data_IF_173207412222
#
_entry.id   IF_173207412222
#
_cell.length_a   1.000
_cell.length_b   1.000
_cell.length_c   1.000
_cell.angle_alpha   90.00
_cell.angle_beta   90.00
_cell.angle_gamma   90.00
#
_symmetry.space_group_name_H-M   'P 1'
#
loop_
_entity.id
_entity.type
_entity.pdbx_description
1 polymer ?
#
# COMPACT_ATOMS: atom_id res chain seq x y z
N UNK A 1 -9.19 -3.34 -20.14
CA UNK A 1 -8.53 -4.60 -19.20
C UNK A 1 -7.29 -3.93 -18.79
N UNK A 2 -7.64 -4.19 -17.22
CA UNK A 2 -5.89 -4.55 -16.45
C UNK A 2 -5.47 -5.89 -17.10
N UNK A 3 -3.91 -6.00 -17.20
CA UNK A 3 -3.09 -7.23 -17.21
C UNK A 3 -2.73 -7.56 -15.86
N UNK A 4 -2.56 -8.71 -15.56
CA UNK A 4 -1.90 -9.52 -14.43
C UNK A 4 -0.60 -9.20 -14.80
N UNK A 5 0.28 -9.04 -13.48
CA UNK A 5 1.90 -8.34 -13.72
C UNK A 5 2.16 -9.89 -14.26
N UNK A 6 3.84 -9.90 -15.18
CA UNK A 6 4.16 -11.20 -15.22
C UNK A 6 6.01 -10.61 -15.14
N UNK A 7 6.28 -11.79 -14.40
CA UNK A 7 7.95 -11.21 -14.51
C UNK A 7 8.45 -11.94 -15.86
N UNK A 8 9.28 -11.25 -16.80
CA UNK A 8 9.95 -11.75 -17.78
C UNK A 8 11.07 -11.00 -18.02
N UNK A 9 11.60 -11.18 -19.60
CA UNK A 9 12.93 -10.43 -19.81
C UNK A 9 12.99 -8.77 -20.02
N UNK A 10 11.39 -7.96 -19.89
CA UNK A 10 11.13 -6.67 -19.95
C UNK A 10 9.92 -5.89 -18.69
N UNK A 11 10.09 -7.19 -17.99
CA UNK A 11 9.15 -6.83 -16.85
C UNK A 11 9.60 -7.38 -15.59
N UNK A 12 9.67 -6.57 -14.49
CA UNK A 12 9.83 -6.75 -13.21
C UNK A 12 9.01 -7.17 -12.36
N UNK A 13 9.03 -7.55 -11.32
CA UNK A 13 7.74 -7.53 -9.67
C UNK A 13 8.65 -7.59 -8.62
N UNK A 14 8.11 -7.56 -7.61
CA UNK A 14 8.47 -7.02 -6.25
C UNK A 14 6.61 -7.51 -5.67
N UNK A 15 6.51 -9.28 -5.09
CA UNK A 15 5.65 -9.15 -4.05
C UNK A 15 5.93 -8.28 -2.74
N UNK A 16 5.03 -7.07 -2.55
CA UNK A 16 4.81 -6.53 -1.24
C UNK A 16 3.79 -7.38 0.26
N UNK A 17 3.65 -8.65 -0.64
CA UNK A 17 2.41 -9.40 0.93
C UNK A 17 4.01 -9.76 1.71
N UNK A 18 3.06 -10.09 2.85
CA UNK A 18 3.88 -9.99 4.13
C UNK A 18 3.16 -9.56 5.53
N UNK A 19 4.06 -8.76 6.30
CA UNK A 19 3.52 -8.26 7.40
C UNK A 19 3.68 -6.64 6.87
N UNK A 20 2.30 -5.80 7.33
CA UNK A 20 2.66 -5.04 7.20
C UNK A 20 2.16 -4.24 8.65
N UNK A 21 2.73 -2.43 8.81
CA UNK A 21 2.51 -1.85 10.02
C UNK A 21 1.09 -1.61 10.06
N UNK A 22 0.35 -1.39 10.55
CA UNK A 22 -1.08 -1.25 10.70
C UNK A 22 -1.15 -0.07 12.26
N UNK A 23 -2.57 0.46 11.79
CA UNK A 23 -3.46 1.15 12.53
C UNK A 23 -4.64 2.09 12.32
N UNK A 24 -5.71 1.64 13.52
CA UNK A 24 -6.72 2.63 12.91
C UNK A 24 -6.58 4.00 13.09
N UNK A 25 -7.50 4.52 12.41
CA UNK A 25 -8.16 5.89 12.22
C UNK A 25 -9.24 6.40 12.71
N UNK A 26 -9.33 6.08 13.79
CA UNK A 26 -11.18 6.50 14.04
C UNK A 26 -11.65 7.85 14.05
N UNK A 27 -10.64 8.80 13.84
CA UNK A 27 -10.91 10.55 13.67
C UNK A 27 -10.95 11.00 12.53
N UNK A 28 -9.90 10.20 11.74
CA UNK A 28 -9.56 10.80 10.29
C UNK A 28 -8.26 11.52 10.45
N UNK A 29 -7.96 11.65 11.20
CA UNK A 29 -6.85 12.25 11.49
C UNK A 29 -5.38 12.03 10.88
N UNK A 30 -4.96 10.54 10.14
CA UNK A 30 -3.89 10.68 10.09
C UNK A 30 -3.49 11.05 8.54
N UNK A 31 -4.30 11.37 7.74
CA UNK A 31 -3.35 12.54 6.47
C UNK A 31 -3.11 13.59 7.02
N UNK A 32 -3.71 14.61 7.95
CA UNK A 32 -3.25 15.70 8.58
C UNK A 32 -2.28 15.53 9.44
N UNK A 33 -2.24 14.32 10.17
CA UNK A 33 -0.74 14.16 11.03
C UNK A 33 0.01 13.36 10.69
N UNK A 34 0.36 13.28 9.07
CA UNK A 34 1.35 12.65 8.57
C UNK A 34 1.78 11.26 8.45
N UNK A 35 0.64 10.40 8.50
CA UNK A 35 0.92 9.43 9.06
C UNK A 35 1.27 8.37 7.36
N UNK A 36 0.90 8.79 6.04
CA UNK A 36 1.70 8.95 4.97
C UNK A 36 3.39 8.44 5.34
N UNK A 37 4.01 9.31 5.97
CA UNK A 37 4.88 9.07 6.50
C UNK A 37 5.55 8.11 7.15
N UNK A 38 4.57 7.14 8.30
CA UNK A 38 5.12 6.67 9.15
C UNK A 38 3.89 6.69 10.25
N UNK A 39 3.46 5.44 10.79
CA UNK A 39 2.48 5.27 11.98
C UNK A 39 3.18 6.04 12.69
N UNK A 40 2.69 6.31 14.41
CA UNK A 40 3.20 6.83 15.52
C UNK A 40 3.31 6.10 16.47
N UNK A 41 2.47 5.10 15.90
CA UNK A 41 2.01 3.55 16.66
C UNK A 41 1.49 2.31 15.72
N UNK A 42 2.04 1.10 15.24
CA UNK A 42 1.43 0.40 14.57
C UNK A 42 1.71 -0.75 15.70
N UNK A 43 0.79 -1.86 14.92
CA UNK A 43 0.86 -3.49 15.23
C UNK A 43 1.27 -3.90 14.00
N UNK A 44 1.69 -5.26 13.95
CA UNK A 44 1.68 -6.16 12.57
C UNK A 44 0.17 -6.25 12.38
N UNK A 45 0.21 -6.37 10.72
CA UNK A 45 -1.15 -7.01 9.86
C UNK A 45 -0.79 -7.88 8.88
N UNK A 46 -1.08 -9.17 8.38
CA UNK A 46 -0.50 -9.75 7.26
C UNK A 46 -1.77 -9.46 6.54
N UNK A 47 -0.83 -9.11 5.01
CA UNK A 47 -1.50 -8.78 3.83
C UNK A 47 -1.20 -10.08 2.96
N UNK A 48 -1.70 -10.34 2.07
CA UNK A 48 -3.27 -10.46 1.82
C UNK A 48 -3.82 -11.02 3.19
N UNK A 49 -5.20 -10.44 3.40
CA UNK A 49 -5.91 -10.33 4.69
C UNK A 49 -7.09 -9.40 5.06
N UNK A 50 -8.09 -9.83 5.41
CA UNK A 50 -9.27 -8.80 6.41
C UNK A 50 -8.43 -8.87 7.76
N UNK A 51 -8.39 -7.43 8.24
CA UNK A 51 -8.24 -7.03 9.36
C UNK A 51 -9.22 -7.70 10.50
N UNK A 52 -10.33 -7.95 9.88
CA UNK A 52 -11.17 -8.28 10.88
C UNK A 52 -11.31 -9.42 11.62
N UNK A 53 -10.80 -10.26 11.35
CA UNK A 53 -10.55 -11.45 11.83
C UNK A 53 -8.87 -11.83 12.66
N UNK A 54 -8.22 -10.53 11.98
CA UNK A 54 -6.95 -11.17 12.43
C UNK A 54 -6.38 -10.07 14.28
N UNK A 55 -7.33 -9.63 14.75
CA UNK A 55 -7.26 -8.96 15.87
C UNK A 55 -9.11 -8.62 16.59
N UNK A 56 -9.52 -9.44 18.18
CA UNK A 56 -10.00 -9.15 18.47
C UNK A 56 -10.90 -7.85 18.92
N UNK A 57 -10.13 -6.84 18.82
CA UNK A 57 -10.64 -5.49 18.41
C UNK A 57 -11.41 -4.94 17.15
N UNK A 58 -10.83 -5.44 16.70
CA UNK A 58 -10.84 -5.29 14.93
C UNK A 58 -12.03 -6.18 14.31
N UNK A 59 -12.80 -6.86 15.20
CA UNK A 59 -13.81 -7.64 14.59
C UNK A 59 -15.35 -6.60 13.78
N UNK A 60 -15.56 -5.97 14.70
CA UNK A 60 -16.40 -4.76 14.48
C UNK A 60 -16.14 -3.36 14.22
N UNK A 61 -14.95 -2.77 13.85
CA UNK A 61 -14.28 -2.06 13.28
C UNK A 61 -14.36 -1.60 12.19
N UNK A 62 -15.17 -0.62 11.77
CA UNK A 62 -15.67 -0.49 10.28
C UNK A 62 -15.27 1.12 9.66
N UNK A 63 -14.51 1.67 9.95
CA UNK A 63 -13.83 2.79 9.80
C UNK A 63 -12.56 2.82 9.46
N UNK A 64 -11.66 3.99 9.10
CA UNK A 64 -10.21 4.36 8.44
C UNK A 64 -9.03 3.17 8.89
N UNK A 65 -8.61 2.71 8.24
CA UNK A 65 -7.10 1.96 8.42
C UNK A 65 -6.29 2.13 7.84
N UNK A 66 -4.89 2.39 8.45
CA UNK A 66 -4.04 2.70 7.78
C UNK A 66 -2.92 1.28 7.77
N UNK A 67 -1.98 1.18 6.31
CA UNK A 67 -1.20 0.23 5.73
C UNK A 67 0.17 0.70 5.64
N UNK A 68 1.09 0.73 6.08
CA UNK A 68 2.59 1.05 5.77
C UNK A 68 3.16 -0.02 5.59
N UNK A 69 4.11 -0.23 4.82
CA UNK A 69 4.99 -0.96 4.39
C UNK A 69 6.28 -0.25 3.78
N UNK A 70 7.15 -0.44 4.22
CA UNK A 70 8.81 -0.54 3.95
C UNK A 70 9.68 -1.12 2.74
N UNK A 71 9.92 -0.78 2.01
CA UNK A 71 10.83 -1.76 0.93
C UNK A 71 11.76 -1.08 -0.44
N UNK A 72 12.76 -1.78 -1.04
CA UNK A 72 13.65 -0.88 -1.30
C UNK A 72 13.50 -1.73 -3.04
N UNK A 73 12.75 -0.86 -3.67
CA UNK A 73 13.22 -0.69 -5.19
C UNK A 73 14.19 -1.40 -6.33
N UNK A 74 14.99 -2.06 -6.35
CA UNK A 74 16.10 -2.73 -6.91
C UNK A 74 17.09 -1.25 -7.96
N UNK A 75 17.97 -0.76 -7.63
CA UNK A 75 18.68 0.01 -8.66
C UNK A 75 18.77 -0.31 -10.09
N UNK A 76 18.53 -1.70 -10.61
CA UNK A 76 18.58 -2.24 -12.05
C UNK A 76 17.01 -1.72 -12.55
N UNK A 77 16.06 -0.98 -11.60
CA UNK A 77 15.00 -0.41 -12.35
C UNK A 77 15.19 1.04 -12.90
N UNK A 78 16.34 1.77 -12.79
CA UNK A 78 16.68 3.09 -12.95
C UNK A 78 16.02 3.23 -14.62
N UNK A 79 15.54 4.26 -14.97
CA UNK A 79 15.34 4.41 -16.18
C UNK A 79 14.08 3.55 -16.50
N UNK A 80 13.39 2.73 -15.88
CA UNK A 80 12.24 2.29 -16.17
C UNK A 80 11.04 2.68 -15.61
N UNK A 81 9.44 2.17 -16.01
CA UNK A 81 8.69 2.87 -15.65
C UNK A 81 7.93 1.62 -13.98
N UNK A 82 7.72 2.65 -13.53
CA UNK A 82 7.20 2.27 -11.84
C UNK A 82 5.76 1.84 -11.11
N UNK A 83 5.23 1.04 -11.40
CA UNK A 83 3.94 1.25 -11.14
C UNK A 83 3.71 0.14 -9.52
N UNK A 84 2.84 0.87 -8.33
CA UNK A 84 2.46 -0.03 -7.57
C UNK A 84 0.95 -0.72 -7.73
N UNK A 85 0.65 -1.70 -7.59
CA UNK A 85 -0.39 -2.79 -7.96
C UNK A 85 -1.68 -2.86 -6.79
N UNK A 86 -2.50 -2.97 -6.55
CA UNK A 86 -2.77 -3.52 -5.56
C UNK A 86 -3.82 -4.59 -6.40
N UNK A 87 -3.68 -5.74 -5.28
CA UNK A 87 -5.33 -6.69 -5.98
C UNK A 87 -6.79 -6.01 -6.13
N UNK A 88 -6.88 -5.69 -4.52
CA UNK A 88 -7.76 -5.61 -4.08
C UNK A 88 -8.02 -4.30 -2.81
N UNK A 89 -8.22 -3.09 -2.45
CA UNK A 89 -8.38 -3.10 -0.75
C UNK A 89 -9.93 -2.14 -0.93
N UNK A 90 -11.03 -3.33 -0.26
CA UNK A 90 -12.61 -3.26 0.31
C UNK A 90 -12.25 -1.80 1.41
N UNK A 91 -13.31 -1.09 1.21
CA UNK A 91 -14.36 -0.49 -0.21
C UNK A 91 -13.03 0.84 -0.68
N UNK A 92 -12.94 1.59 -0.04
CA UNK A 92 -12.33 2.71 -0.21
C UNK A 92 -10.57 2.41 -0.31
N UNK A 93 -9.44 2.69 -0.91
CA UNK A 93 -8.26 3.19 -0.80
C UNK A 93 -7.46 4.29 -1.17
N UNK A 94 -6.72 4.70 -0.20
CA UNK A 94 -5.80 5.93 -1.24
C UNK A 94 -4.60 5.42 -0.73
N UNK A 95 -3.50 5.80 -1.89
CA UNK A 95 -2.32 5.15 -2.24
C UNK A 95 -1.18 6.43 -1.66
N UNK A 96 -0.60 6.39 -0.91
CA UNK A 96 1.00 7.19 -0.92
C UNK A 96 2.08 6.41 -0.73
N UNK A 97 2.65 7.03 -1.34
CA UNK A 97 4.20 6.69 -1.61
C UNK A 97 5.21 8.15 -1.45
N UNK A 98 6.31 7.27 -0.32
CA UNK A 98 7.02 8.34 0.34
C UNK A 98 6.09 9.96 1.26
N UNK A 99 5.27 9.49 1.23
CA UNK A 99 4.50 11.03 1.83
C UNK A 99 3.38 11.25 0.84
N UNK A 100 3.50 11.57 -0.69
CA UNK A 100 3.57 11.57 -1.88
C UNK A 100 1.53 10.96 -2.23
N UNK A 101 0.72 11.61 -1.99
CA UNK A 101 -0.68 11.02 -2.75
C UNK A 101 -0.34 10.66 -4.28
N UNK A 102 -0.53 9.25 -4.60
CA UNK A 102 -0.49 8.72 -6.10
C UNK A 102 -1.85 8.64 -6.44
N UNK A 103 -3.00 8.45 -5.69
CA UNK A 103 -4.26 8.03 -6.39
C UNK A 103 -5.09 7.41 -5.05
N UNK A 104 -6.38 7.68 -5.63
CA UNK A 104 -7.37 6.90 -5.10
C UNK A 104 -8.22 5.68 -5.81
N UNK A 105 -9.03 4.74 -5.17
CA UNK A 105 -9.32 3.92 -5.58
C UNK A 105 -10.87 3.52 -4.92
N UNK A 106 -12.07 3.18 -5.78
CA UNK A 106 -13.47 3.35 -5.04
C UNK A 106 -14.10 1.87 -5.37
N UNK A 107 -14.23 0.64 -4.40
CA UNK A 107 -14.69 -0.71 -5.22
C UNK A 107 -13.65 -1.92 -4.63
N UNK A 108 -13.87 -3.05 -4.19
CA UNK A 108 -13.09 -3.69 -2.77
C UNK A 108 -12.82 -4.84 -3.97
N UNK A 109 -12.86 -5.32 -4.96
CA UNK A 109 -12.88 -6.49 -6.05
C UNK A 109 -12.16 -6.20 -7.50
N UNK A 110 -12.18 -5.24 -7.72
CA UNK A 110 -11.28 -4.52 -8.88
C UNK A 110 -9.92 -4.46 -8.49
N UNK A 111 -8.43 -4.81 -9.20
CA UNK A 111 -7.01 -4.29 -9.18
C UNK A 111 -7.25 -3.08 -9.46
N UNK A 112 -6.39 -2.35 -8.39
CA UNK A 112 -6.38 -0.67 -9.50
C UNK A 112 -4.23 -0.55 -9.14
N UNK A 113 -4.01 0.34 -10.12
CA UNK A 113 -2.46 0.67 -10.53
C UNK A 113 -2.71 1.93 -10.30
N UNK A 114 -0.68 2.33 -9.50
CA UNK A 114 -0.90 4.03 -9.86
C UNK A 114 0.70 4.28 -10.66
N UNK A 115 1.36 4.95 -11.13
CA UNK A 115 2.75 4.82 -11.40
C UNK A 115 3.38 6.02 -10.73
N UNK A 116 4.47 5.57 -10.21
CA UNK A 116 4.78 5.76 -9.12
C UNK A 116 6.99 6.38 -9.38
N UNK A 117 7.11 6.33 -10.57
CA UNK A 117 8.47 6.26 -11.10
C UNK A 117 9.07 7.44 -10.42
N UNK A 118 8.02 8.76 -10.47
CA UNK A 118 8.91 10.04 -9.89
C UNK A 118 9.06 9.90 -8.21
N UNK A 119 8.30 9.29 -7.28
CA UNK A 119 7.98 9.02 -6.01
C UNK A 119 8.89 8.13 -5.39
N UNK A 120 10.00 7.50 -6.30
CA UNK A 120 10.72 6.32 -5.72
C UNK A 120 12.26 7.34 -5.10
N UNK A 121 12.60 6.71 -4.44
CA UNK A 121 13.57 7.51 -3.22
C UNK A 121 14.57 6.39 -3.46
N UNK A 122 15.86 6.32 -4.65
CA UNK A 122 16.39 5.89 -4.58
C UNK A 122 17.56 4.86 -3.76
N UNK A 123 18.48 4.11 -3.29
CA UNK A 123 19.48 3.59 -2.38
C UNK A 123 18.93 3.84 -0.64
N UNK A 124 17.34 3.79 -0.99
CA UNK A 124 16.92 3.84 0.64
C UNK A 124 15.73 2.95 0.61
N UNK A 125 14.84 2.70 2.05
CA UNK A 125 13.86 1.82 1.82
C UNK A 125 12.76 3.14 2.21
#
# INVERSE_FOLDING_TARGET
>A
MMLYPQQNQTRNKIDLSGIWDFNIDPQAAGEAAGWAMGLPKSRPMAVPGSWNEQYEDLFNYLSLGWYVKRTFVPAAWHGERIFIRVGSAPYFATVYVNGVKVGSHEGGHLPFAFEITEQIAWDRE
#
